data_IF_083977802673
#
_entry.id   IF_083977802673
#
_cell.length_a   1.000
_cell.length_b   1.000
_cell.length_c   1.000
_cell.angle_alpha   90.00
_cell.angle_beta   90.00
_cell.angle_gamma   90.00
#
_symmetry.space_group_name_H-M   'P 1'
#
loop_
_entity.id
_entity.type
_entity.pdbx_description
1 polymer ?
#
# COMPACT_ATOMS: atom_id res chain seq x y z
N UNK A 1 -29.26 -9.52 -0.14
CA UNK A 1 -28.22 -10.51 -0.35
C UNK A 1 -27.88 -10.71 -1.65
N UNK A 2 -27.77 -10.63 -2.30
CA UNK A 2 -26.94 -10.32 -3.85
C UNK A 2 -25.59 -9.49 -4.00
N UNK A 3 -26.06 -7.94 -3.47
CA UNK A 3 -24.78 -7.00 -3.49
C UNK A 3 -23.76 -7.50 -2.60
N UNK A 4 -23.84 -8.14 -1.36
CA UNK A 4 -22.96 -8.34 -0.55
C UNK A 4 -21.95 -8.99 -1.48
N UNK A 5 -22.45 -10.11 -1.91
CA UNK A 5 -21.80 -11.37 -2.84
C UNK A 5 -21.06 -10.40 -3.94
N UNK A 6 -21.54 -9.37 -5.10
CA UNK A 6 -20.82 -8.76 -6.03
C UNK A 6 -19.53 -8.02 -5.59
N UNK A 7 -19.69 -7.83 -4.18
CA UNK A 7 -18.54 -7.01 -3.81
C UNK A 7 -17.01 -7.90 -3.18
N UNK A 8 -18.08 -8.84 -2.43
CA UNK A 8 -17.18 -9.89 -2.19
C UNK A 8 -16.14 -10.88 -3.27
N UNK A 9 -16.34 -10.86 -4.75
CA UNK A 9 -15.77 -11.22 -5.61
C UNK A 9 -14.87 -10.74 -6.39
N UNK A 10 -15.09 -9.34 -6.18
CA UNK A 10 -13.75 -8.47 -6.45
C UNK A 10 -12.62 -8.03 -6.41
N UNK A 11 -11.66 -9.03 -6.75
CA UNK A 11 -10.43 -8.02 -5.60
C UNK A 11 -10.10 -6.57 -5.90
N UNK A 12 -9.92 -5.71 -4.36
CA UNK A 12 -9.77 -4.41 -4.69
C UNK A 12 -8.59 -4.19 -5.47
N UNK A 13 -8.52 -3.13 -6.04
CA UNK A 13 -7.36 -2.21 -7.28
C UNK A 13 -6.40 -2.37 -6.27
N UNK A 14 -5.49 -3.10 -7.26
CA UNK A 14 -4.30 -2.89 -6.98
C UNK A 14 -2.87 -3.27 -8.34
N UNK A 15 -1.54 -3.08 -7.89
CA UNK A 15 -0.43 -3.73 -8.61
C UNK A 15 0.74 -3.89 -8.14
N UNK A 16 0.58 -5.03 -7.92
CA UNK A 16 1.79 -5.51 -7.32
C UNK A 16 3.37 -5.57 -8.32
N UNK A 17 3.09 -5.69 -9.30
CA UNK A 17 4.32 -5.07 -10.25
C UNK A 17 5.05 -3.98 -10.04
N UNK A 18 3.83 -2.96 -9.82
CA UNK A 18 4.60 -1.18 -9.42
C UNK A 18 4.94 -1.79 -8.45
N UNK A 19 4.25 -2.20 -7.18
CA UNK A 19 4.47 -2.13 -5.16
C UNK A 19 6.28 -2.74 -5.82
N UNK A 20 6.56 -3.43 -6.05
CA UNK A 20 7.65 -4.60 -6.81
C UNK A 20 8.77 -3.44 -7.16
N UNK A 21 8.54 -2.70 -8.39
CA UNK A 21 8.95 -2.13 -9.23
C UNK A 21 9.53 -0.76 -8.41
N UNK A 22 8.50 -0.76 -7.24
CA UNK A 22 8.73 0.48 -6.67
C UNK A 22 9.99 0.75 -5.38
N UNK A 23 9.86 -0.72 -4.80
CA UNK A 23 10.57 -1.20 -3.45
C UNK A 23 11.96 -1.26 -4.33
N UNK A 24 11.88 -2.01 -5.44
CA UNK A 24 13.41 -2.05 -5.93
C UNK A 24 14.18 -1.47 -6.74
N UNK A 25 13.29 0.24 -6.85
CA UNK A 25 13.60 1.20 -7.02
C UNK A 25 14.52 2.23 -6.35
N UNK A 26 13.75 1.72 -4.82
CA UNK A 26 14.24 2.31 -3.23
C UNK A 26 15.80 1.19 -3.33
N UNK A 27 15.65 -0.04 -3.25
CA UNK A 27 17.13 -0.71 -3.53
C UNK A 27 18.08 -0.63 -3.80
N UNK A 28 17.76 -0.12 -5.66
CA UNK A 28 18.71 0.00 -6.66
C UNK A 28 19.50 1.71 -5.78
N UNK A 29 18.08 2.64 -5.88
CA UNK A 29 18.85 3.80 -5.23
C UNK A 29 17.96 4.22 -4.21
N UNK A 30 18.57 4.27 -3.05
CA UNK A 30 18.40 4.41 -1.31
C UNK A 30 17.21 6.47 -1.60
N UNK A 31 17.81 7.52 -2.43
CA UNK A 31 17.34 8.34 -2.69
C UNK A 31 15.84 8.56 -3.23
N UNK A 32 15.52 7.56 -4.09
CA UNK A 32 14.11 7.16 -4.13
C UNK A 32 13.21 6.90 -3.13
N UNK A 33 13.96 6.69 -1.91
CA UNK A 33 12.32 6.59 -0.72
C UNK A 33 12.08 7.67 0.02
N UNK A 34 12.65 9.07 -0.08
CA UNK A 34 11.82 10.61 -0.16
C UNK A 34 10.95 10.85 -1.15
N UNK A 35 11.07 10.62 -2.28
CA UNK A 35 10.54 10.54 -3.32
C UNK A 35 9.16 9.92 -3.08
N UNK A 36 9.36 8.35 -2.98
CA UNK A 36 7.90 7.61 -2.72
C UNK A 36 7.43 7.96 -1.22
N UNK A 37 7.88 8.49 -0.02
CA UNK A 37 7.66 8.34 1.10
C UNK A 37 6.19 10.52 1.02
N UNK A 38 7.10 11.05 -0.24
CA UNK A 38 6.13 11.96 -0.40
C UNK A 38 5.02 12.26 -1.24
N UNK A 39 4.65 11.01 -1.75
CA UNK A 39 3.91 10.70 -2.46
C UNK A 39 2.64 9.41 -2.01
N UNK A 40 3.49 8.36 -1.25
CA UNK A 40 2.31 7.69 -0.69
C UNK A 40 2.70 7.10 0.85
N UNK A 41 1.45 6.07 1.59
CA UNK A 41 2.12 5.77 2.87
C UNK A 41 1.95 4.40 2.92
N UNK A 42 2.38 3.54 4.09
CA UNK A 42 2.55 2.45 4.07
C UNK A 42 1.48 1.47 3.54
N UNK A 43 0.47 1.67 4.24
CA UNK A 43 -1.07 1.01 3.55
C UNK A 43 -1.33 1.54 2.69
N UNK A 44 -1.11 2.71 1.58
CA UNK A 44 -1.34 2.74 0.00
C UNK A 44 -0.72 1.45 -0.40
N UNK A 45 0.26 0.53 -0.13
CA UNK A 45 0.64 -0.75 -0.63
C UNK A 45 -0.50 -1.98 -0.20
N UNK A 46 -1.32 -2.76 -1.52
CA UNK A 46 -2.09 -3.66 -1.45
C UNK A 46 -1.56 -4.90 -0.54
N UNK A 47 -0.20 -5.45 -0.68
CA UNK A 47 0.33 -6.67 -0.32
C UNK A 47 1.07 -6.05 0.74
N UNK A 48 0.68 -6.74 1.95
CA UNK A 48 1.14 -7.04 3.58
C UNK A 48 2.86 -7.23 3.35
N UNK A 49 2.91 -7.88 2.24
CA UNK A 49 4.75 -8.52 2.26
C UNK A 49 5.65 -7.32 1.97
N UNK A 50 5.04 -6.49 0.90
CA UNK A 50 5.18 -5.28 0.35
C UNK A 50 5.33 -4.09 1.65
N UNK A 51 4.07 -3.84 2.54
CA UNK A 51 4.10 -3.11 3.59
C UNK A 51 4.97 -3.09 4.49
N UNK A 52 5.50 -4.49 4.99
CA UNK A 52 6.44 -4.89 5.71
C UNK A 52 7.55 -4.50 4.94
N UNK A 53 8.00 -4.59 4.20
CA UNK A 53 9.20 -4.22 3.17
C UNK A 53 9.60 -3.01 3.02
N UNK A 54 8.87 -2.23 2.92
CA UNK A 54 8.18 -0.90 3.17
C UNK A 54 8.97 -0.34 4.34
N UNK A 55 8.02 -0.65 5.78
CA UNK A 55 8.18 -0.32 7.13
C UNK A 55 9.77 -0.36 7.16
N UNK A 56 10.32 -1.66 6.67
CA UNK A 56 11.70 -1.68 7.41
C UNK A 56 13.06 -0.99 6.36
N UNK A 57 12.19 -0.71 5.07
CA UNK A 57 13.30 0.08 4.56
C UNK A 57 13.08 1.29 5.00
N UNK A 58 12.02 2.04 5.70
CA UNK A 58 11.89 3.21 6.67
C UNK A 58 12.97 2.95 7.85
N UNK A 59 12.63 2.13 8.46
CA UNK A 59 13.43 1.64 9.46
C UNK A 59 14.97 1.95 9.93
N UNK A 60 15.27 1.23 8.48
CA UNK A 60 16.74 0.83 8.00
C UNK A 60 17.18 2.56 7.75
N UNK A 61 16.47 3.18 6.83
CA UNK A 61 16.77 4.62 6.59
C UNK A 61 17.10 5.69 7.75
N UNK A 62 16.22 5.89 8.94
CA UNK A 62 16.16 6.12 9.99
C UNK A 62 17.41 5.72 11.22
N UNK A 63 18.14 4.66 10.55
CA UNK A 63 19.26 4.07 11.31
C UNK A 63 20.50 4.25 10.29
N UNK A 64 20.51 5.24 9.68
CA UNK A 64 21.07 5.45 8.62
C UNK A 64 22.49 4.30 8.39
N UNK A 65 21.47 2.97 7.78
CA UNK A 65 21.60 1.92 7.64
C UNK A 65 21.43 1.70 5.85
N UNK A 66 22.32 1.21 4.68
CA UNK A 66 22.28 1.27 3.64
C UNK A 66 20.62 0.61 3.23
N UNK A 67 20.31 1.20 2.05
CA UNK A 67 19.43 0.95 1.43
C UNK A 67 19.46 -0.19 -0.10
N UNK A 68 19.90 -1.52 0.30
CA UNK A 68 20.17 -2.33 -0.26
C UNK A 68 19.80 -4.00 0.02
N UNK A 69 19.95 -4.44 -1.09
CA UNK A 69 19.31 -5.86 -0.96
C UNK A 69 19.80 -6.53 0.00
N UNK A 70 21.13 -6.71 0.06
CA UNK A 70 21.58 -7.57 1.36
C UNK A 70 21.28 -6.97 3.08
N UNK A 71 21.55 -5.27 3.11
CA UNK A 71 20.99 -5.25 4.42
C UNK A 71 19.55 -5.28 4.56
N UNK A 72 18.68 -5.01 3.31
CA UNK A 72 16.99 -5.47 4.07
C UNK A 72 17.12 -6.85 4.46
N UNK A 73 17.79 -7.96 3.55
CA UNK A 73 18.02 -9.65 3.69
C UNK A 73 17.97 -9.46 5.51
N UNK A 74 19.11 -9.22 5.52
CA UNK A 74 19.87 -9.07 7.68
C UNK A 74 19.04 -8.46 8.27
N UNK A 75 18.51 -7.20 7.81
CA UNK A 75 17.78 -6.55 8.86
C UNK A 75 16.24 -7.33 9.21
N UNK A 76 15.63 -8.20 7.97
CA UNK A 76 14.20 -8.89 8.09
C UNK A 76 14.84 -9.92 8.58
N UNK A 77 16.37 -10.78 8.20
CA UNK A 77 16.20 -11.90 9.64
C UNK A 77 16.41 -11.76 10.79
N UNK A 78 17.32 -10.45 10.94
CA UNK A 78 17.24 -10.40 12.25
C UNK A 78 15.97 -10.21 13.09
N UNK A 79 14.92 -9.27 12.63
CA UNK A 79 13.56 -9.32 13.13
C UNK A 79 12.68 -10.86 13.02
N UNK A 80 13.11 -11.65 12.45
CA UNK A 80 12.31 -12.81 12.00
C UNK A 80 11.45 -12.81 10.98
N UNK A 81 11.07 -11.76 10.40
CA UNK A 81 10.34 -11.51 9.59
C UNK A 81 10.40 -11.43 8.02
N UNK A 82 11.54 -12.10 8.39
CA UNK A 82 12.20 -12.69 6.68
C UNK A 82 11.25 -13.40 5.92
N UNK A 83 10.88 -14.87 6.73
CA UNK A 83 10.09 -15.71 5.94
C UNK A 83 8.21 -15.38 5.74
N UNK A 84 7.87 -14.18 6.64
CA UNK A 84 7.08 -13.48 6.26
C UNK A 84 6.50 -12.88 4.79
N UNK A 85 7.81 -12.45 4.85
CA UNK A 85 7.91 -11.15 3.24
C UNK A 85 8.18 -12.32 2.64
N UNK A 86 8.23 -13.84 2.18
CA UNK A 86 8.31 -14.67 1.10
C UNK A 86 9.80 -15.39 1.32
N UNK A 87 10.88 -14.95 2.17
CA UNK A 87 12.62 -15.10 2.30
C UNK A 87 13.04 -14.42 1.09
N UNK A 88 14.21 -15.05 1.20
CA UNK A 88 14.86 -14.52 0.35
C UNK A 88 14.70 -14.46 -1.45
N UNK A 89 13.94 -15.73 -1.58
CA UNK A 89 13.34 -15.05 -3.13
C UNK A 89 12.76 -14.29 -3.48
N UNK A 90 11.74 -14.11 -2.73
CA UNK A 90 11.12 -12.43 -2.80
C UNK A 90 11.88 -11.49 -2.72
N UNK A 91 12.53 -11.35 -2.12
CA UNK A 91 13.66 -9.99 -1.95
C UNK A 91 14.38 -9.96 -3.20
N UNK A 92 14.94 -10.92 -3.23
CA UNK A 92 15.55 -10.69 -5.04
C UNK A 92 14.80 -10.69 -6.09
N UNK A 93 13.51 -11.02 -6.22
CA UNK A 93 12.55 -11.02 -7.52
C UNK A 93 12.48 -9.17 -7.42
N UNK A 94 12.47 -8.33 -6.31
CA UNK A 94 12.06 -7.26 -6.29
C UNK A 94 12.68 -6.54 -7.06
N UNK A 95 14.53 -6.63 -7.80
CA UNK A 95 15.69 -6.02 -8.39
C UNK A 95 14.92 -6.48 -9.67
N UNK A 96 14.52 -7.87 -9.84
CA UNK A 96 14.38 -8.60 -11.13
C UNK A 96 13.51 -7.47 -12.19
N UNK A 97 14.29 -6.83 -13.36
CA UNK A 97 13.55 -6.02 -14.79
C UNK A 97 13.58 -4.14 -14.62
N UNK A 98 14.10 -4.07 -13.12
CA UNK A 98 13.86 -2.92 -12.91
C UNK A 98 15.07 -1.85 -13.07
N UNK A 99 14.43 -0.89 -13.87
CA UNK A 99 15.42 -0.09 -15.19
C UNK A 99 16.40 0.77 -14.17
N UNK A 100 17.54 1.27 -14.74
CA UNK A 100 18.49 2.08 -13.71
C UNK A 100 17.97 3.75 -14.02
N UNK A 101 17.11 3.79 -14.73
CA UNK A 101 16.56 5.41 -14.58
C UNK A 101 15.19 4.83 -14.81
N UNK A 102 14.66 4.79 -13.65
CA UNK A 102 13.05 4.45 -13.30
C UNK A 102 12.66 5.80 -13.14
N UNK A 103 11.62 5.94 -13.29
CA UNK A 103 10.29 7.23 -12.96
C UNK A 103 9.33 6.70 -11.63
N UNK A 104 10.37 7.00 -10.61
CA UNK A 104 9.44 6.22 -9.27
C UNK A 104 8.70 7.29 -8.84
N UNK A 105 8.45 8.40 -9.36
CA UNK A 105 7.19 9.31 -8.85
C UNK A 105 5.78 8.73 -9.92
N UNK A 106 6.20 8.37 -11.03
CA UNK A 106 5.18 7.97 -11.88
C UNK A 106 4.96 6.73 -11.28
N UNK A 107 5.55 5.27 -11.20
CA UNK A 107 4.52 4.25 -10.32
C UNK A 107 4.21 4.13 -8.85
N UNK A 108 5.05 5.40 -8.20
CA UNK A 108 4.41 5.80 -6.97
C UNK A 108 2.86 6.25 -7.18
N UNK A 109 2.87 7.49 -7.78
CA UNK A 109 1.27 7.80 -8.22
C UNK A 109 0.29 6.70 -8.38
N UNK A 110 0.69 5.72 -9.50
CA UNK A 110 -0.08 4.48 -9.92
C UNK A 110 -0.19 3.36 -8.28
N UNK A 111 0.42 3.66 -7.39
CA UNK A 111 -0.01 3.16 -5.90
C UNK A 111 -0.69 3.80 -5.51
N UNK A 112 -1.07 5.00 -5.31
CA UNK A 112 -1.40 5.99 -4.81
C UNK A 112 -3.19 6.03 -5.38
N UNK A 113 -3.19 6.35 -6.69
CA UNK A 113 -4.46 5.71 -7.41
C UNK A 113 -5.03 4.56 -6.79
N UNK A 114 -4.69 3.22 -6.84
CA UNK A 114 -5.18 2.28 -6.49
C UNK A 114 -5.28 2.09 -5.18
N UNK A 115 -4.75 3.06 -4.41
CA UNK A 115 -5.33 2.95 -2.63
C UNK A 115 -6.51 3.67 -2.32
N UNK A 116 -6.23 5.25 -3.27
CA UNK A 116 -7.62 5.89 -3.17
C UNK A 116 -9.07 5.15 -3.69
N UNK A 117 -8.67 4.51 -4.64
CA UNK A 117 -9.68 3.85 -5.55
C UNK A 117 -10.24 2.59 -4.69
N UNK A 118 -9.12 1.84 -3.45
CA UNK A 118 -9.34 0.94 -2.22
C UNK A 118 -10.17 1.85 -1.25
N UNK A 119 -9.98 2.74 -0.99
CA UNK A 119 -10.51 3.73 0.51
C UNK A 119 -11.87 4.03 0.04
N UNK A 120 -11.93 4.68 -1.34
CA UNK A 120 -13.42 4.61 -1.47
C UNK A 120 -14.68 3.11 -1.80
N UNK A 121 -13.86 2.37 -2.09
CA UNK A 121 -14.85 1.35 -2.23
C UNK A 121 -15.41 0.89 -1.02
N UNK A 122 -14.10 0.93 0.52
CA UNK A 122 -14.39 1.12 1.75
C UNK A 122 -15.60 1.34 2.48
N UNK A 123 -15.50 3.20 2.16
CA UNK A 123 -16.34 3.95 2.12
C UNK A 123 -17.66 3.73 1.75
N UNK A 124 -18.19 3.41 0.49
CA UNK A 124 -18.48 3.22 -0.08
C UNK A 124 -19.63 1.95 0.48
N UNK A 125 -19.13 0.85 1.14
CA UNK A 125 -19.62 -0.35 1.61
C UNK A 125 -19.83 0.13 2.82
N UNK A 126 -19.75 0.90 3.84
CA UNK A 126 -19.77 1.28 4.89
C UNK A 126 -21.19 1.88 4.67
N UNK A 127 -21.50 3.15 4.41
CA UNK A 127 -22.41 4.05 3.75
C UNK A 127 -23.49 2.82 3.77
N UNK A 128 -23.06 1.79 2.44
CA UNK A 128 -24.21 1.05 2.49
C UNK A 128 -24.53 -0.13 3.34
N UNK A 129 -23.66 0.13 4.43
CA UNK A 129 -23.88 -0.70 5.47
C UNK A 129 -24.84 -0.03 6.41
N UNK A 130 -24.42 1.17 6.90
CA UNK A 130 -25.31 1.98 7.52
C UNK A 130 -26.86 2.04 7.19
N UNK A 131 -26.90 2.63 5.33
CA UNK A 131 -28.14 2.30 5.45
C UNK A 131 -28.99 1.12 5.00
N UNK A 132 -28.93 0.63 5.38
CA UNK A 132 -29.61 -1.43 5.21
C UNK A 132 -29.82 -1.08 7.05
N UNK A 133 -28.58 -0.71 8.20
CA UNK A 133 -28.92 -1.32 9.30
C UNK A 133 -30.29 -0.16 9.91
N UNK A 134 -30.11 1.14 9.51
CA UNK A 134 -31.54 2.08 9.82
C UNK A 134 -31.36 2.45 11.33
N UNK A 135 -29.97 2.03 11.88
CA UNK A 135 -30.23 2.21 13.52
C UNK A 135 -30.21 4.07 13.75
N UNK A 136 -30.26 4.49 12.59
CA UNK A 136 -30.24 6.93 12.92
C UNK A 136 -31.19 6.91 12.32
N UNK A 137 -31.51 8.09 12.21
CA UNK A 137 -32.43 9.02 11.01
C UNK A 137 -31.75 8.75 9.62
N UNK A 138 -32.58 8.98 8.82
CA UNK A 138 -32.06 8.98 7.78
C UNK A 138 -30.90 10.48 7.23
N UNK A 139 -31.64 11.63 8.08
CA UNK A 139 -30.63 12.64 7.45
C UNK A 139 -29.13 12.52 8.11
N UNK A 140 -29.01 12.13 9.79
CA UNK A 140 -27.69 11.90 10.44
C UNK A 140 -27.09 10.54 9.45
N UNK A 141 -27.69 9.56 8.47
CA UNK A 141 -27.04 8.82 7.92
C UNK A 141 -26.68 9.66 6.90
N UNK A 142 -27.09 10.56 6.00
CA UNK A 142 -26.55 10.86 4.83
C UNK A 142 -25.59 11.85 5.34
N UNK A 143 -25.51 12.88 6.42
CA UNK A 143 -24.27 13.31 6.73
C UNK A 143 -22.90 12.65 7.58
N UNK A 144 -23.18 11.90 7.91
CA UNK A 144 -22.35 10.57 8.05
C UNK A 144 -21.66 10.26 6.84
N UNK A 145 -22.15 10.15 5.61
CA UNK A 145 -22.24 9.39 4.04
C UNK A 145 -20.96 10.53 3.73
N UNK A 146 -21.66 11.95 3.96
CA UNK A 146 -20.81 12.90 3.11
C UNK A 146 -19.52 12.98 3.91
N UNK A 147 -19.38 12.75 5.02
CA UNK A 147 -18.08 13.17 5.86
C UNK A 147 -17.07 11.71 5.44
N UNK A 148 -17.52 10.66 5.33
CA UNK A 148 -17.08 9.35 4.99
C UNK A 148 -16.60 9.57 3.68
N UNK A 149 -17.17 10.08 2.39
CA UNK A 149 -16.73 10.69 1.46
C UNK A 149 -15.83 11.08 1.28
N UNK A 150 -15.57 12.75 1.98
CA UNK A 150 -14.77 13.88 2.02
C UNK A 150 -13.30 13.08 2.94
N UNK A 151 -13.03 12.24 4.25
CA UNK A 151 -12.02 11.80 4.32
C UNK A 151 -11.54 10.45 3.60
N UNK A 152 -11.86 10.25 2.68
CA UNK A 152 -11.43 9.21 1.40
C UNK A 152 -10.01 10.00 0.81
N UNK A 153 -10.76 11.54 0.52
CA UNK A 153 -9.47 12.12 -0.33
C UNK A 153 -8.10 13.13 1.09
N UNK A 154 -8.68 12.99 2.26
CA UNK A 154 -7.70 13.44 3.27
C UNK A 154 -6.45 12.85 3.88
N UNK A 155 -6.93 11.65 4.00
CA UNK A 155 -5.93 10.38 4.18
C UNK A 155 -4.92 9.72 2.85
#
# INVERSE_FOLDING_TARGET
MDMDLMFLKKTPPHSLEVEQTVLGGILVNGKNLNVVLSLIRVEDLYSEKNRTILEKIIQMADKGISLDLLSLSEALKKSGSLEDVGGGAYLSSLMDGVPKNLNIEYYARIIKEKALLRRLILSSAKIMSSSFEQKEDADQILDQAQAEIINVTEE
#
